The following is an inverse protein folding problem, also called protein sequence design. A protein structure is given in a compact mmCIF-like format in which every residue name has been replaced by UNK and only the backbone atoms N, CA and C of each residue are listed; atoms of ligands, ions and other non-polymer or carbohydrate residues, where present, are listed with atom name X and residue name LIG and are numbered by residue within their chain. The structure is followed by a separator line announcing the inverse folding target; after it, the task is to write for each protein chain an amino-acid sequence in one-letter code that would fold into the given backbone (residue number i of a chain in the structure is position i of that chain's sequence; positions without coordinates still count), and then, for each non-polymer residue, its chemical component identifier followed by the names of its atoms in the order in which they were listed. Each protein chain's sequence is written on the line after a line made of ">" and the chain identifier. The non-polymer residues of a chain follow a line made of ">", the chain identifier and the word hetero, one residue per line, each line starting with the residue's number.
data_IF_803348811777
#
_entry.id   IF_803348811777
#
_cell.length_a   1.000
_cell.length_b   1.000
_cell.length_c   1.000
_cell.angle_alpha   90.00
_cell.angle_beta   90.00
_cell.angle_gamma   90.00
#
_symmetry.space_group_name_H-M   'P 1'
#
loop_
_entity.id
_entity.type
_entity.pdbx_description
1 polymer ?
#
# COMPACT_ATOMS: atom_id res chain seq x y z
N UNK A 1 -11.50 10.86 3.52
CA UNK A 1 -11.68 10.06 2.72
C UNK A 1 -9.84 9.35 2.36
N UNK A 2 -8.90 9.80 1.87
CA UNK A 2 -7.57 9.68 1.18
C UNK A 2 -6.49 8.35 2.42
N UNK A 3 -7.23 8.61 3.98
CA UNK A 3 -6.56 8.40 4.77
C UNK A 3 -7.03 6.67 5.11
N UNK A 4 -8.92 6.64 4.62
CA UNK A 4 -9.27 5.43 4.99
C UNK A 4 -8.90 4.41 3.63
N UNK A 5 -8.35 4.96 2.68
CA UNK A 5 -8.19 4.13 1.05
C UNK A 5 -6.85 3.86 1.10
N UNK A 6 -5.76 4.08 2.03
CA UNK A 6 -4.82 4.46 2.45
C UNK A 6 -4.73 2.56 3.04
N UNK A 7 -5.60 2.80 4.10
CA UNK A 7 -5.65 1.01 5.17
C UNK A 7 -5.91 0.21 4.13
N UNK A 8 -6.97 0.26 3.02
CA UNK A 8 -6.99 -1.00 2.03
C UNK A 8 -5.57 -0.68 0.78
N UNK A 9 -4.80 -0.27 0.79
CA UNK A 9 -3.77 -0.82 -0.11
C UNK A 9 -2.70 -1.52 0.72
N UNK A 10 -2.34 -2.37 -0.11
CA UNK A 10 -2.04 -3.99 0.40
C UNK A 10 -0.56 -3.17 1.12
N UNK A 11 -0.36 -3.46 2.78
CA UNK A 11 0.50 -3.44 3.64
C UNK A 11 1.77 -3.06 2.84
N UNK A 12 2.01 -4.21 2.35
CA UNK A 12 3.62 -4.42 1.31
C UNK A 12 4.00 -3.51 0.41
N UNK A 13 2.63 -3.23 -0.16
CA UNK A 13 2.49 -1.84 -0.88
C UNK A 13 3.02 -0.45 -0.28
N UNK A 14 4.34 -0.07 -0.43
CA UNK A 14 4.82 1.10 0.09
C UNK A 14 4.14 2.36 -0.37
N UNK A 15 3.62 2.32 -1.26
CA UNK A 15 2.70 3.51 -2.00
C UNK A 15 1.69 3.85 -0.74
N UNK A 16 1.42 5.30 -1.03
CA UNK A 16 0.73 6.14 -0.59
C UNK A 16 -0.28 6.67 -1.66
N UNK A 17 -1.87 6.62 -1.53
CA UNK A 17 -2.18 7.26 -2.70
C UNK A 17 -2.14 8.67 -2.36
N UNK A 18 -1.78 9.59 -2.92
CA UNK A 18 -1.77 10.73 -2.91
C UNK A 18 -2.90 12.01 -3.60
N UNK A 19 -3.44 11.40 -4.38
CA UNK A 19 -4.77 12.01 -5.26
C UNK A 19 -5.71 11.01 -5.77
N UNK A 20 -6.82 11.60 -5.87
CA UNK A 20 -7.95 10.76 -6.91
C UNK A 20 -8.44 11.94 -7.12
N UNK A 21 -8.47 11.34 -8.14
CA UNK A 21 -9.14 12.09 -9.86
C UNK A 21 -10.69 11.32 -9.91
N UNK A 22 -11.69 12.11 -10.09
CA UNK A 22 -12.87 11.04 -11.10
C UNK A 22 -12.91 11.85 -12.32
N UNK A 23 -13.20 10.97 -12.95
CA UNK A 23 -13.72 11.69 -14.58
C UNK A 23 -15.41 11.59 -15.00
N UNK A 24 -15.42 12.92 -14.67
CA UNK A 24 -17.03 13.43 -14.54
C UNK A 24 -17.26 13.38 -16.29
N UNK A 25 -17.99 12.46 -16.83
CA UNK A 25 -18.79 12.79 -17.82
C UNK A 25 -20.32 13.60 -17.84
N UNK A 26 -20.68 14.17 -18.25
CA UNK A 26 -21.53 15.48 -19.06
C UNK A 26 -21.82 15.45 -20.70
N UNK A 27 -23.07 15.52 -20.64
CA UNK A 27 -23.69 15.33 -22.04
C UNK A 27 -24.31 17.02 -22.30
N UNK A 28 -23.31 17.59 -23.54
CA UNK A 28 -24.32 18.86 -24.15
C UNK A 28 -25.35 18.40 -24.87
N UNK A 29 -25.92 19.98 -25.15
CA UNK A 29 -27.40 19.86 -25.69
C UNK A 29 -27.36 19.36 -27.31
N UNK A 30 -25.96 19.30 -27.55
CA UNK A 30 -26.03 18.85 -29.07
C UNK A 30 -25.11 17.28 -28.77
N UNK A 31 -25.62 16.59 -27.81
CA UNK A 31 -25.23 15.35 -27.61
C UNK A 31 -24.04 15.21 -27.72
N UNK A 32 -22.83 15.48 -27.36
CA UNK A 32 -21.62 15.98 -26.88
C UNK A 32 -21.13 15.10 -25.93
N UNK A 33 -20.30 14.41 -25.50
CA UNK A 33 -19.72 13.90 -24.26
C UNK A 33 -18.83 14.46 -24.17
N UNK A 34 -18.53 15.50 -22.68
CA UNK A 34 -17.14 15.99 -22.11
C UNK A 34 -16.94 14.81 -20.77
N UNK A 35 -15.35 14.92 -20.86
CA UNK A 35 -14.95 14.51 -19.63
C UNK A 35 -14.51 15.70 -18.79
N UNK A 36 -14.35 15.54 -17.42
CA UNK A 36 -13.86 16.89 -16.72
C UNK A 36 -13.04 15.76 -15.76
N UNK A 37 -12.18 15.73 -15.80
CA UNK A 37 -11.00 14.80 -14.08
C UNK A 37 -11.40 16.32 -13.57
N UNK A 38 -11.75 15.67 -11.73
CA UNK A 38 -12.33 16.68 -10.67
C UNK A 38 -11.49 16.00 -9.74
N UNK A 39 -10.37 16.32 -8.91
CA UNK A 39 -9.70 16.23 -8.14
C UNK A 39 -10.29 16.24 -7.12
N UNK A 40 -10.87 15.14 -6.09
CA UNK A 40 -11.64 14.84 -4.82
C UNK A 40 -10.35 15.25 -3.30
N UNK A 41 -10.48 16.33 -3.44
CA UNK A 41 -9.88 16.56 -2.27
C UNK A 41 -10.42 16.84 -0.47
N UNK A 42 -11.78 16.64 -0.48
CA UNK A 42 -12.84 16.49 0.80
C UNK A 42 -14.09 15.57 0.61
N UNK A 43 -14.42 15.60 1.77
CA UNK A 43 -15.88 14.33 1.90
C UNK A 43 -17.12 14.86 1.06
N UNK A 44 -17.05 16.33 0.72
CA UNK A 44 -18.10 16.95 0.21
C UNK A 44 -17.68 16.73 -1.39
N UNK A 45 -16.19 16.87 -1.82
CA UNK A 45 -16.35 16.27 -3.40
C UNK A 45 -16.92 14.98 -3.35
N UNK A 46 -16.99 14.16 -2.47
CA UNK A 46 -16.50 12.81 -2.64
C UNK A 46 -18.25 12.37 -2.64
N UNK A 47 -19.13 12.87 -1.81
CA UNK A 47 -20.08 13.24 -1.63
C UNK A 47 -20.98 13.49 -3.08
N UNK A 48 -19.95 14.82 -3.54
CA UNK A 48 -21.14 15.27 -4.94
C UNK A 48 -20.51 14.23 -5.93
N UNK A 49 -19.35 13.91 -6.00
CA UNK A 49 -19.35 12.60 -6.97
C UNK A 49 -20.29 11.16 -6.54
N UNK A 50 -20.54 11.19 -5.63
CA UNK A 50 -21.53 9.77 -5.41
C UNK A 50 -23.39 10.51 -5.95
N UNK A 51 -23.41 11.43 -5.89
CA UNK A 51 -25.05 12.04 -5.80
C UNK A 51 -24.75 12.05 -7.75
N UNK A 52 -23.90 12.55 -7.89
CA UNK A 52 -23.86 12.48 -9.66
C UNK A 52 -24.07 11.05 -10.72
N UNK A 53 -23.30 10.10 -10.05
CA UNK A 53 -23.13 8.79 -9.92
C UNK A 53 -24.48 8.20 -9.94
N UNK A 54 -25.31 8.42 -8.77
CA UNK A 54 -26.27 7.75 -8.77
C UNK A 54 -27.27 8.45 -9.57
N UNK A 55 -27.55 9.74 -10.25
CA UNK A 55 -28.20 9.94 -11.16
C UNK A 55 -28.11 9.95 -12.59
N UNK A 56 -26.39 9.52 -12.97
CA UNK A 56 -26.08 8.95 -14.19
C UNK A 56 -26.08 7.43 -13.99
N UNK A 57 -26.39 6.37 -13.31
CA UNK A 57 -26.16 4.97 -12.79
C UNK A 57 -26.39 3.90 -13.88
N UNK A 58 -27.46 4.99 -14.73
CA UNK A 58 -27.95 3.90 -16.19
C UNK A 58 -27.06 3.98 -17.18
N UNK A 59 -26.35 5.01 -16.84
CA UNK A 59 -25.40 5.82 -18.23
C UNK A 59 -23.98 4.65 -18.60
N UNK A 60 -23.74 4.28 -17.35
CA UNK A 60 -22.26 3.68 -16.94
C UNK A 60 -21.28 3.49 -15.93
N UNK A 61 -20.60 3.06 -16.24
CA UNK A 61 -19.57 2.66 -14.79
C UNK A 61 -18.83 4.76 -14.52
N UNK A 62 -18.66 5.04 -13.56
CA UNK A 62 -17.61 6.35 -13.24
C UNK A 62 -16.18 5.46 -13.07
N UNK A 63 -15.50 6.42 -13.51
CA UNK A 63 -13.60 5.91 -13.41
C UNK A 63 -13.52 6.90 -13.08
N UNK A 64 -12.00 6.50 -11.66
CA UNK A 64 -12.02 6.73 -10.71
C UNK A 64 -9.98 6.99 -11.18
N UNK A 65 -9.07 7.26 -11.10
CA UNK A 65 -7.53 7.47 -11.21
C UNK A 65 -7.51 7.87 -9.84
N UNK A 66 -6.08 7.16 -9.70
CA UNK A 66 -5.69 6.99 -7.79
C UNK A 66 -4.11 7.60 -8.25
N UNK A 67 -3.49 8.59 -7.78
CA UNK A 67 -2.03 8.56 -7.72
C UNK A 67 -1.43 8.12 -6.84
N UNK A 68 -0.44 7.29 -6.72
CA UNK A 68 0.61 6.66 -5.86
C UNK A 68 1.87 6.68 -5.94
N UNK A 69 2.02 7.34 -4.74
CA UNK A 69 3.91 8.00 -4.50
C UNK A 69 4.06 6.73 -3.16
N UNK A 70 5.47 6.40 -3.50
CA UNK A 70 6.66 6.31 -2.68
C UNK A 70 7.03 7.04 -2.02
N UNK A 71 6.80 7.48 -0.43
CA UNK A 71 7.66 8.08 0.28
C UNK A 71 8.91 6.89 1.26
N UNK A 72 9.77 8.31 1.27
CA UNK A 72 11.18 7.75 1.78
C UNK A 72 10.99 7.19 3.20
N UNK A 73 10.04 8.19 3.55
CA UNK A 73 9.64 7.70 5.35
C UNK A 73 9.01 5.67 5.67
N UNK A 74 8.08 5.97 4.61
CA UNK A 74 7.56 4.34 4.32
C UNK A 74 8.33 3.22 3.78
N UNK A 75 9.21 3.71 3.34
CA UNK A 75 10.50 2.58 3.03
C UNK A 75 11.09 2.38 4.00
N UNK A 76 11.52 3.40 4.77
CA UNK A 76 12.75 2.95 5.85
C UNK A 76 11.63 2.62 6.94
N UNK A 77 10.79 2.65 7.35
CA UNK A 77 9.58 1.81 8.02
C UNK A 77 9.63 0.34 7.52
N UNK A 78 9.84 -0.11 6.72
CA UNK A 78 9.87 -1.38 6.35
C UNK A 78 11.11 -1.93 6.29
N UNK A 79 12.29 -1.33 6.30
CA UNK A 79 13.38 -1.75 6.43
C UNK A 79 13.81 -1.94 7.90
N UNK A 80 13.38 -1.61 8.70
CA UNK A 80 13.17 -1.75 10.51
C UNK A 80 13.00 -3.35 10.83
N UNK A 81 12.64 -4.27 9.54
CA UNK A 81 13.23 -5.51 10.16
C UNK A 81 14.45 -5.97 9.43
N UNK A 82 15.35 -5.32 8.92
CA UNK A 82 16.66 -5.41 9.10
C UNK A 82 17.54 -5.54 10.89
N UNK A 83 17.36 -7.32 11.01
CA UNK A 83 17.88 -7.87 12.36
C UNK A 83 18.82 -6.80 12.56
N UNK A 84 18.81 -6.64 14.45
CA UNK A 84 19.65 -5.62 15.02
C UNK A 84 21.26 -6.48 14.93
N UNK A 85 22.55 -5.73 14.94
CA UNK A 85 23.60 -6.40 14.95
C UNK A 85 23.51 -7.57 15.88
N UNK A 86 23.03 -7.53 16.92
CA UNK A 86 23.31 -8.26 18.17
C UNK A 86 22.25 -9.57 17.87
N UNK A 87 21.10 -9.18 17.06
CA UNK A 87 20.55 -10.47 16.92
C UNK A 87 21.13 -11.11 15.50
N UNK A 88 21.73 -10.78 14.92
CA UNK A 88 22.44 -11.09 13.91
C UNK A 88 23.58 -11.63 14.54
N UNK A 89 24.48 -11.41 15.40
CA UNK A 89 25.51 -12.17 16.05
C UNK A 89 24.96 -12.87 17.14
N UNK A 90 23.94 -13.01 17.92
CA UNK A 90 23.10 -14.04 18.47
C UNK A 90 23.01 -15.57 17.54
N UNK A 91 22.86 -15.29 16.42
CA UNK A 91 22.28 -16.55 15.79
C UNK A 91 23.53 -16.64 14.86
N UNK A 92 25.14 -15.97 14.73
CA UNK A 92 26.38 -16.59 14.38
C UNK A 92 26.85 -17.04 15.60
N UNK A 93 26.44 -17.28 16.45
CA UNK A 93 27.13 -18.09 17.87
C UNK A 93 26.51 -19.87 17.46
N UNK A 94 27.77 -20.32 16.95
CA UNK A 94 27.76 -21.63 16.61
C UNK A 94 27.38 -22.40 17.69
N UNK A 95 26.67 -23.36 17.97
CA UNK A 95 26.13 -24.29 18.94
C UNK A 95 27.56 -24.83 19.61
N UNK A 96 27.58 -24.85 20.70
CA UNK A 96 28.65 -24.79 21.75
C UNK A 96 29.22 -26.58 21.56
N UNK A 97 30.34 -26.83 21.13
CA UNK A 97 31.00 -27.94 20.50
C UNK A 97 30.27 -29.02 21.85
N UNK A 98 29.35 -29.44 21.06
CA UNK A 98 29.20 -30.89 22.07
C UNK A 98 30.21 -31.91 22.47
N UNK A 99 30.62 -31.58 23.90
CA UNK A 99 31.93 -32.21 24.45
C UNK A 99 31.68 -33.94 23.94
N UNK A 100 32.59 -33.89 22.83
CA UNK A 100 33.07 -35.72 22.33
C UNK A 100 33.30 -36.19 23.49
N UNK A 101 32.67 -36.82 24.13
CA UNK A 101 32.94 -37.62 24.90
C UNK A 101 34.39 -38.94 24.34
N UNK A 102 35.64 -38.57 25.04
CA UNK A 102 36.70 -39.14 24.79
C UNK A 102 36.70 -40.75 24.68
N UNK A 103 36.09 -41.30 24.00
CA UNK A 103 36.45 -42.94 23.96
C UNK A 103 37.68 -43.24 24.50
N UNK A 104 37.97 -43.56 25.62
CA UNK A 104 38.95 -44.26 26.04
C UNK A 104 39.54 -45.60 25.41
N UNK A 105 40.07 -45.79 24.32
CA UNK A 105 40.74 -47.19 23.86
C UNK A 105 42.14 -47.25 24.43
N UNK A 106 41.66 -47.75 26.05
CA UNK A 106 42.62 -48.41 26.76
C UNK A 106 42.42 -49.83 27.18
N UNK A 107 42.41 -51.27 26.79
CA UNK A 107 42.67 -52.13 27.28
C UNK A 107 43.29 -52.96 26.75
N UNK A 108 44.69 -53.44 27.51
CA UNK A 108 45.67 -54.14 26.38
C UNK A 108 45.58 -55.80 25.58
#
# INVERSE_FOLDING_TARGET
>A
MKHQLNSRIHFRDQRRMTDVEYRRSSVCSDGTVLFTNIKLQNDGDVRTMFSIFSEYMTKGPIELNAKLLRFVEAISSNLIHLRTFDEITTCMVAPGEDDVEAVNLSDP
#
